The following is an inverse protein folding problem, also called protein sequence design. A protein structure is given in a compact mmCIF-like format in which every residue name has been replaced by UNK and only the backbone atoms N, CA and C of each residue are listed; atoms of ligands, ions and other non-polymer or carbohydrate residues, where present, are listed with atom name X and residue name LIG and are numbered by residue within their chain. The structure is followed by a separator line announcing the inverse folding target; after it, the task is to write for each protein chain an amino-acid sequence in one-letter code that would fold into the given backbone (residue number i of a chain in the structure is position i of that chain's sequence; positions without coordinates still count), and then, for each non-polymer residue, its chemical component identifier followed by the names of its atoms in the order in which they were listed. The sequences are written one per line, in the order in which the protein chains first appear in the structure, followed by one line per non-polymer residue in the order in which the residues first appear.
data_IF_008715404359
#
_entry.id   IF_008715404359
#
_cell.length_a   1.000
_cell.length_b   1.000
_cell.length_c   1.000
_cell.angle_alpha   90.00
_cell.angle_beta   90.00
_cell.angle_gamma   90.00
#
_symmetry.space_group_name_H-M   'P 1'
#
loop_
_entity.id
_entity.type
_entity.pdbx_description
1 polymer ?
#
# COMPACT_ATOMS: atom_id res chain seq x y z
N UNK A 1 49.32 33.37 -10.46
CA UNK A 1 48.70 32.39 -10.56
C UNK A 1 47.85 31.55 -9.65
N UNK A 2 46.44 31.70 -10.62
CA UNK A 2 45.48 31.31 -9.73
C UNK A 2 44.70 30.50 -9.59
N UNK A 3 45.15 29.64 -9.31
CA UNK A 3 44.88 27.87 -8.70
C UNK A 3 43.55 27.47 -8.03
N UNK A 4 43.40 28.49 -6.93
CA UNK A 4 42.41 28.27 -6.21
C UNK A 4 40.60 28.63 -6.35
N UNK A 5 40.95 29.61 -7.45
CA UNK A 5 39.70 30.70 -8.01
C UNK A 5 39.04 30.24 -9.12
N UNK A 6 39.38 29.10 -10.26
CA UNK A 6 38.44 28.77 -11.14
C UNK A 6 37.05 28.96 -10.93
N UNK A 7 36.06 30.31 -11.21
CA UNK A 7 35.10 30.35 -11.61
C UNK A 7 34.23 28.93 -12.41
N UNK A 8 35.09 28.33 -13.13
CA UNK A 8 34.10 26.97 -13.77
C UNK A 8 33.86 25.71 -12.62
N UNK A 9 35.03 25.59 -12.10
CA UNK A 9 35.12 24.69 -10.92
C UNK A 9 34.38 24.72 -9.62
N UNK A 10 33.96 26.44 -9.04
CA UNK A 10 32.81 26.45 -8.49
C UNK A 10 31.95 26.69 -8.43
N UNK A 11 31.60 27.06 -10.15
CA UNK A 11 30.06 26.36 -10.51
C UNK A 11 29.68 25.24 -10.90
N UNK A 12 30.66 24.51 -11.49
CA UNK A 12 30.18 22.83 -11.19
C UNK A 12 30.48 22.45 -10.03
N UNK A 13 30.57 22.43 -9.36
CA UNK A 13 30.86 22.42 -7.63
C UNK A 13 29.31 22.83 -6.99
N UNK A 14 28.39 24.01 -7.01
CA UNK A 14 27.18 24.65 -7.25
C UNK A 14 26.24 23.74 -7.61
N UNK A 15 26.38 23.15 -8.87
CA UNK A 15 25.37 22.68 -9.81
C UNK A 15 24.70 21.65 -9.38
N UNK A 16 27.00 20.99 -9.03
CA UNK A 16 26.27 19.19 -8.49
C UNK A 16 26.04 19.11 -7.29
N UNK A 17 25.92 20.18 -6.37
CA UNK A 17 25.17 19.80 -4.92
C UNK A 17 23.78 20.16 -5.14
N UNK A 18 23.38 21.46 -6.06
CA UNK A 18 22.21 21.59 -6.25
C UNK A 18 21.26 20.46 -6.87
N UNK A 19 22.16 19.82 -7.88
CA UNK A 19 21.83 18.68 -8.51
C UNK A 19 21.84 17.43 -6.98
N UNK A 20 22.46 17.24 -6.34
CA UNK A 20 22.20 15.95 -5.34
C UNK A 20 21.18 16.37 -4.60
N UNK A 21 21.03 17.72 -3.80
CA UNK A 21 19.78 18.17 -3.38
C UNK A 21 18.62 17.76 -4.07
N UNK A 22 18.56 18.22 -5.27
CA UNK A 22 17.17 17.94 -5.50
C UNK A 22 16.87 16.65 -6.08
N UNK A 23 17.84 15.58 -6.16
CA UNK A 23 17.99 14.33 -6.17
C UNK A 23 17.85 14.02 -4.47
N UNK A 24 18.05 14.11 -3.82
CA UNK A 24 17.10 14.40 -2.57
C UNK A 24 16.21 14.33 -1.92
N UNK A 25 16.18 15.58 -2.74
CA UNK A 25 14.17 15.58 -2.19
C UNK A 25 13.65 14.80 -2.86
N UNK A 26 13.86 14.48 -4.37
CA UNK A 26 12.92 13.45 -5.20
C UNK A 26 12.90 12.44 -4.49
N UNK A 27 14.01 11.50 -3.66
CA UNK A 27 14.16 10.70 -3.42
C UNK A 27 12.80 10.24 -2.03
N UNK A 28 12.68 11.43 -1.08
CA UNK A 28 12.20 11.47 0.04
C UNK A 28 10.63 11.72 -0.59
N UNK A 29 10.46 12.20 -1.51
CA UNK A 29 9.17 12.78 -1.99
C UNK A 29 8.81 10.93 -2.54
N UNK A 30 9.72 10.28 -2.98
CA UNK A 30 9.17 8.98 -3.90
C UNK A 30 8.95 8.13 -2.45
N UNK A 31 10.00 8.58 -1.34
CA UNK A 31 9.63 7.31 -0.06
C UNK A 31 8.29 7.69 0.73
N UNK A 32 8.31 9.02 0.36
CA UNK A 32 6.61 8.95 1.22
C UNK A 32 5.72 8.45 0.84
N UNK A 33 5.76 8.83 -0.97
CA UNK A 33 4.28 7.89 -1.91
C UNK A 33 4.57 6.52 -1.70
N UNK A 34 5.51 5.72 -1.77
CA UNK A 34 5.92 4.70 -1.42
C UNK A 34 5.59 4.20 -0.15
N UNK A 35 5.56 4.88 0.85
CA UNK A 35 4.99 4.06 2.20
C UNK A 35 3.13 4.57 2.12
N UNK A 36 2.28 5.45 1.63
CA UNK A 36 1.42 5.84 1.25
C UNK A 36 0.96 4.43 0.40
N UNK A 37 1.45 4.31 -0.70
CA UNK A 37 0.80 2.64 -1.30
C UNK A 37 0.93 1.86 -0.86
N UNK A 38 1.85 1.52 0.16
CA UNK A 38 2.17 0.48 1.21
C UNK A 38 0.77 0.35 1.85
N UNK A 39 0.66 1.27 2.87
CA UNK A 39 -0.66 1.61 3.64
C UNK A 39 -1.59 1.59 3.21
N UNK A 40 -2.23 1.95 1.58
CA UNK A 40 -2.97 1.73 1.32
C UNK A 40 -3.43 0.12 0.21
N UNK A 41 -2.51 -0.73 0.21
CA UNK A 41 -2.18 -1.90 -0.26
C UNK A 41 -2.75 -2.40 1.06
N UNK A 42 -2.56 -1.99 2.27
CA UNK A 42 -2.37 -3.03 3.37
C UNK A 42 -4.16 -2.99 3.76
N UNK A 43 -4.73 -1.71 3.83
CA UNK A 43 -6.05 -1.76 4.01
C UNK A 43 -6.86 -2.44 2.72
N UNK A 44 -6.57 -1.94 1.77
CA UNK A 44 -7.19 -2.91 0.86
C UNK A 44 -7.32 -4.60 1.29
N UNK A 45 -6.14 -4.76 1.67
CA UNK A 45 -5.73 -6.54 1.94
C UNK A 45 -6.77 -6.68 3.08
N UNK A 46 -7.09 -5.65 3.80
CA UNK A 46 -7.82 -5.86 5.43
C UNK A 46 -9.48 -6.21 4.73
N UNK A 47 -9.54 -4.81 3.86
CA UNK A 47 -10.85 -5.01 3.59
C UNK A 47 -11.11 -6.41 2.62
N UNK A 48 -10.58 -6.61 1.73
CA UNK A 48 -11.09 -7.98 1.13
C UNK A 48 -10.91 -8.58 2.13
N UNK A 49 -10.18 -9.38 2.75
CA UNK A 49 -9.94 -9.98 4.37
C UNK A 49 -11.38 -10.44 4.83
N UNK A 50 -12.05 -8.99 5.60
CA UNK A 50 -13.15 -8.96 6.26
C UNK A 50 -14.14 -9.00 5.04
N UNK A 51 -14.09 -8.84 3.58
CA UNK A 51 -14.73 -9.30 3.16
C UNK A 51 -15.49 -10.63 2.74
N UNK A 52 -14.32 -11.42 2.37
CA UNK A 52 -14.05 -12.97 2.29
C UNK A 52 -14.82 -13.62 3.61
N UNK A 53 -14.48 -12.92 4.16
CA UNK A 53 -14.68 -13.38 6.09
C UNK A 53 -16.16 -13.81 6.48
N UNK A 54 -16.70 -12.21 5.86
CA UNK A 54 -18.54 -12.37 5.57
C UNK A 54 -18.55 -12.77 4.30
N UNK A 55 -18.24 -13.30 3.96
CA UNK A 55 -18.87 -14.20 2.76
C UNK A 55 -19.14 -15.65 2.75
N UNK A 56 -18.15 -15.89 3.67
CA UNK A 56 -17.79 -17.49 3.75
C UNK A 56 -18.86 -17.28 5.35
N UNK A 57 -18.99 -16.55 5.84
CA UNK A 57 -20.07 -16.42 7.43
C UNK A 57 -21.12 -16.68 6.83
N UNK A 58 -21.47 -15.66 5.68
CA UNK A 58 -23.03 -15.90 5.41
C UNK A 58 -22.74 -17.57 4.37
N UNK A 59 -22.57 -17.90 3.45
CA UNK A 59 -22.17 -19.23 3.50
C UNK A 59 -22.46 -20.37 4.32
N UNK A 60 -21.95 -20.27 5.41
CA UNK A 60 -22.00 -21.14 6.58
C UNK A 60 -23.37 -21.02 7.26
N UNK A 61 -23.83 -19.87 7.48
CA UNK A 61 -24.91 -19.81 7.71
C UNK A 61 -26.26 -20.14 7.21
N UNK A 62 -25.94 -19.70 5.70
CA UNK A 62 -27.30 -20.38 4.71
C UNK A 62 -27.30 -22.36 4.54
N UNK A 63 -26.06 -22.75 4.79
CA UNK A 63 -25.93 -24.09 5.11
C UNK A 63 -26.59 -25.09 5.87
N UNK A 64 -26.14 -24.23 7.30
CA UNK A 64 -27.25 -24.43 8.49
C UNK A 64 -28.09 -24.06 8.51
N UNK A 65 -28.96 -23.04 7.89
CA UNK A 65 -29.87 -23.29 7.90
C UNK A 65 -30.54 -23.93 6.91
N UNK A 66 -30.03 -23.96 5.48
CA UNK A 66 -30.96 -25.30 4.57
C UNK A 66 -31.09 -26.92 5.71
N UNK A 67 -30.01 -26.60 6.41
CA UNK A 67 -29.60 -28.05 7.14
C UNK A 67 -30.88 -28.39 8.10
N UNK A 68 -31.24 -27.13 8.87
CA UNK A 68 -32.19 -27.08 9.57
C UNK A 68 -33.58 -27.30 9.03
N UNK A 69 -34.03 -26.89 8.08
CA UNK A 69 -35.08 -26.75 7.22
C UNK A 69 -35.44 -27.94 6.43
N UNK A 70 -34.38 -28.73 6.31
CA UNK A 70 -34.15 -30.04 5.86
C UNK A 70 -34.90 -31.13 7.38
N UNK A 71 -34.21 -30.29 7.88
CA UNK A 71 -34.36 -31.54 9.74
C UNK A 71 -36.17 -31.51 9.89
N UNK A 72 -36.22 -30.08 9.90
CA UNK A 72 -37.51 -30.22 10.19
C UNK A 72 -38.81 -30.57 9.31
N UNK A 73 -38.63 -30.46 7.75
CA UNK A 73 -39.28 -31.23 6.94
C UNK A 73 -39.38 -32.56 7.58
N UNK A 74 -38.17 -33.68 7.56
CA UNK A 74 -38.21 -34.80 8.09
C UNK A 74 -38.79 -35.36 8.88
N UNK A 75 -38.78 -34.26 10.23
CA UNK A 75 -39.89 -34.37 11.29
C UNK A 75 -41.29 -34.24 10.86
N UNK A 76 -41.45 -33.52 10.21
CA UNK A 76 -43.18 -33.13 10.05
C UNK A 76 -43.50 -33.94 9.04
N UNK A 77 -43.26 -35.11 8.26
CA UNK A 77 -43.31 -36.03 7.26
C UNK A 77 -42.68 -37.17 7.42
#
# INVERSE_FOLDING_TARGET
MNLGADPCTSSENEDFEGQLREAQQQLEVLQHQREQLERQKCEMDELNQRKEEFINGQIELTERLSGSVTTIDRELF
#
